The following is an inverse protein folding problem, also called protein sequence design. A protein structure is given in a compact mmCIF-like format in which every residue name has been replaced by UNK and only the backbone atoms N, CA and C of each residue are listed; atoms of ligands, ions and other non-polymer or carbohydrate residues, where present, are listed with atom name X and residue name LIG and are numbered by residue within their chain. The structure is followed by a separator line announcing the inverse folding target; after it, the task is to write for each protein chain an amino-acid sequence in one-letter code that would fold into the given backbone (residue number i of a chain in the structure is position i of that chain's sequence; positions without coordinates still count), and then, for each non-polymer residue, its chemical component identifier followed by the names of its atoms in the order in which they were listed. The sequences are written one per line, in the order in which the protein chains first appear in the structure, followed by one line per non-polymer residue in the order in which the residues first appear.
data_IF_242145067108
#
_entry.id   IF_242145067108
#
_cell.length_a   1.000
_cell.length_b   1.000
_cell.length_c   1.000
_cell.angle_alpha   90.00
_cell.angle_beta   90.00
_cell.angle_gamma   90.00
#
_symmetry.space_group_name_H-M   'P 1'
#
loop_
_entity.id
_entity.type
_entity.pdbx_description
1 polymer ?
#
# COMPACT_ATOMS: atom_id res chain seq x y z
N UNK A 1 8.91 6.33 -15.49
CA UNK A 1 7.62 6.20 -15.35
C UNK A 1 7.02 6.04 -14.41
N UNK A 2 7.26 4.97 -13.33
CA UNK A 2 7.24 4.80 -12.39
C UNK A 2 6.98 5.67 -11.34
N UNK A 3 7.83 6.59 -11.00
CA UNK A 3 8.25 7.46 -10.46
C UNK A 3 6.80 8.71 -10.25
N UNK A 4 6.21 8.72 -11.28
CA UNK A 4 5.46 10.29 -11.28
C UNK A 4 4.32 9.43 -10.56
N UNK A 5 3.60 8.27 -10.78
CA UNK A 5 2.47 8.11 -10.12
C UNK A 5 2.66 7.71 -8.58
N UNK A 6 3.55 7.31 -7.63
CA UNK A 6 4.51 7.29 -6.88
C UNK A 6 4.18 8.41 -6.00
N UNK A 7 5.15 9.62 -6.55
CA UNK A 7 5.36 10.77 -6.08
C UNK A 7 4.08 11.79 -6.07
N UNK A 8 2.87 11.44 -6.95
CA UNK A 8 1.69 12.13 -6.93
C UNK A 8 0.79 10.99 -5.58
N UNK A 9 0.72 10.39 -5.40
CA UNK A 9 0.44 9.15 -4.16
C UNK A 9 1.19 9.79 -3.14
N UNK A 10 2.40 9.80 -3.26
CA UNK A 10 3.11 10.93 -1.71
C UNK A 10 2.82 12.06 -1.54
N UNK A 11 2.58 12.47 -2.72
CA UNK A 11 2.36 14.15 -2.64
C UNK A 11 1.15 14.39 -1.74
N UNK A 12 -0.09 13.59 -2.01
CA UNK A 12 -1.30 13.99 -1.59
C UNK A 12 -1.20 13.66 -0.16
N UNK A 13 -0.31 12.37 0.41
CA UNK A 13 0.40 12.62 2.08
C UNK A 13 -1.24 11.63 2.48
N UNK A 14 -1.46 10.58 1.58
CA UNK A 14 -2.67 10.11 2.23
C UNK A 14 -2.47 9.29 3.44
N UNK A 15 -3.67 9.23 4.12
CA UNK A 15 -3.86 9.26 5.50
C UNK A 15 -4.86 7.69 5.53
N UNK A 16 -4.35 6.23 5.69
CA UNK A 16 -5.70 5.40 5.63
C UNK A 16 -5.66 4.52 6.81
N UNK A 17 -6.86 3.81 7.64
CA UNK A 17 -6.81 3.36 8.85
C UNK A 17 -6.25 1.74 7.90
N UNK A 18 -5.42 1.07 9.02
CA UNK A 18 -5.16 -0.12 8.52
C UNK A 18 -5.86 -1.21 7.88
N UNK A 19 -7.84 -0.91 7.64
CA UNK A 19 -8.47 -2.13 7.18
C UNK A 19 -8.61 -1.40 5.64
N UNK A 20 -8.81 0.03 5.40
CA UNK A 20 -8.79 0.65 4.02
C UNK A 20 -7.60 0.54 3.50
N UNK A 21 -6.32 0.40 4.14
CA UNK A 21 -4.95 0.20 3.28
C UNK A 21 -5.07 -1.40 3.01
N UNK A 22 -5.63 -2.45 3.76
CA UNK A 22 -5.64 -3.61 3.30
C UNK A 22 -6.59 -3.72 2.54
N UNK A 23 -7.44 -3.54 2.37
CA UNK A 23 -8.73 -3.29 1.15
C UNK A 23 -8.55 -2.79 -0.16
N UNK A 24 -7.59 -1.47 -0.10
CA UNK A 24 -7.14 -0.70 -1.34
C UNK A 24 -5.96 -2.41 -1.67
N UNK A 25 -5.30 -2.45 -0.91
CA UNK A 25 -4.08 -4.00 -1.99
C UNK A 25 -5.16 -5.19 -2.08
N UNK A 26 -6.10 -5.46 -1.45
CA UNK A 26 -6.74 -6.70 -1.73
C UNK A 26 -8.05 -6.63 -3.15
N UNK A 27 -8.06 -5.22 -2.91
CA UNK A 27 -9.10 -4.72 -4.18
C UNK A 27 -7.88 -4.28 -5.36
N UNK A 28 -6.44 -4.10 -5.21
CA UNK A 28 -5.78 -3.97 -6.36
C UNK A 28 -5.84 -2.84 -6.46
N UNK A 29 -6.78 -1.66 -5.92
CA UNK A 29 -7.12 -0.46 -6.35
C UNK A 29 -6.10 0.64 -6.35
N UNK A 30 -4.69 0.05 -5.44
CA UNK A 30 -3.37 0.63 -4.93
C UNK A 30 -2.72 1.12 -6.60
N UNK A 31 -2.26 -0.79 -7.29
CA UNK A 31 -1.75 -0.75 -7.93
C UNK A 31 -2.28 -0.33 -8.89
N UNK A 32 -3.58 0.03 -9.60
CA UNK A 32 -4.61 0.84 -10.40
C UNK A 32 -4.10 1.87 -10.44
N UNK A 33 -3.85 2.80 -9.11
CA UNK A 33 -3.89 4.33 -9.00
C UNK A 33 -2.26 4.33 -9.17
N UNK A 34 -1.51 3.75 -8.90
CA UNK A 34 -0.30 3.58 -9.35
C UNK A 34 0.02 3.67 -11.12
N UNK A 35 -1.19 3.04 -11.86
CA UNK A 35 -0.90 2.87 -13.56
C UNK A 35 0.26 1.66 -13.44
N UNK A 36 0.61 0.73 -12.62
CA UNK A 36 1.50 -0.04 -12.63
C UNK A 36 0.90 -1.33 -13.02
N UNK A 37 1.58 -2.33 -13.72
CA UNK A 37 1.12 -3.79 -13.62
C UNK A 37 1.75 -4.58 -12.13
N UNK A 38 1.06 -5.85 -11.94
CA UNK A 38 1.59 -6.10 -11.23
C UNK A 38 2.85 -6.49 -10.87
N UNK A 39 4.04 -6.69 -11.84
CA UNK A 39 5.54 -7.12 -11.45
C UNK A 39 6.03 -5.77 -11.36
N UNK A 40 5.84 -4.30 -11.66
CA UNK A 40 6.08 -3.51 -11.63
C UNK A 40 5.99 -2.60 -10.15
N UNK A 41 4.50 -3.29 -9.12
CA UNK A 41 4.31 -2.56 -8.24
C UNK A 41 4.19 -3.91 -7.63
N UNK A 42 5.23 -5.02 -7.50
CA UNK A 42 5.75 -6.09 -6.69
C UNK A 42 6.67 -5.33 -6.18
N UNK A 43 7.79 -4.77 -7.25
CA UNK A 43 9.30 -4.39 -7.59
C UNK A 43 9.08 -3.34 -6.29
N UNK A 44 8.16 -2.05 -6.47
CA UNK A 44 7.95 -0.91 -5.58
C UNK A 44 7.67 -1.57 -3.99
N UNK A 45 6.91 -2.67 -3.82
CA UNK A 45 6.27 -2.29 -2.65
C UNK A 45 7.38 -3.24 -1.60
N UNK A 46 8.64 -3.94 -3.07
CA UNK A 46 9.54 -4.76 -2.22
C UNK A 46 8.64 -6.14 -1.84
N UNK A 47 8.40 -6.95 -2.88
CA UNK A 47 7.53 -8.30 -2.88
C UNK A 47 7.34 -8.91 -4.08
N UNK A 48 7.29 -10.07 -4.44
CA UNK A 48 6.72 -10.72 -5.36
C UNK A 48 5.26 -10.43 -6.18
N UNK A 49 5.50 -10.77 -7.43
CA UNK A 49 4.43 -10.46 -8.16
C UNK A 49 3.17 -11.69 -8.08
N UNK A 50 3.57 -12.72 -7.66
CA UNK A 50 2.71 -14.01 -6.94
C UNK A 50 2.22 -13.27 -5.86
N UNK A 51 2.74 -12.82 -4.79
CA UNK A 51 2.52 -12.22 -3.69
C UNK A 51 1.34 -10.95 -4.08
N UNK A 52 1.26 -10.13 -4.70
CA UNK A 52 0.31 -9.20 -5.12
C UNK A 52 -0.47 -10.23 -6.16
N UNK A 53 -0.48 -10.92 -6.96
CA UNK A 53 -1.97 -12.08 -7.48
C UNK A 53 -2.30 -12.38 -6.26
N UNK A 54 -1.77 -13.18 -5.05
CA UNK A 54 -2.66 -13.62 -4.09
C UNK A 54 -3.76 -12.84 -3.41
N UNK A 55 -2.83 -11.73 -3.36
CA UNK A 55 -3.64 -10.77 -2.12
C UNK A 55 -4.91 -9.93 -3.08
N UNK A 56 -4.60 -9.87 -4.11
CA UNK A 56 -5.77 -9.56 -5.38
C UNK A 56 -6.33 -10.46 -5.37
N UNK A 57 -6.66 -11.53 -5.62
CA UNK A 57 -7.55 -12.66 -5.96
C UNK A 57 -7.95 -13.29 -4.65
N UNK A 58 -7.91 -12.30 -3.00
CA UNK A 58 -8.24 -12.98 -1.83
C UNK A 58 -7.81 -14.50 -1.91
N UNK A 59 -6.57 -14.92 -2.68
CA UNK A 59 -6.30 -16.77 -2.16
C UNK A 59 -5.35 -16.05 -1.05
N UNK A 60 -4.95 -15.26 -0.69
CA UNK A 60 -3.64 -14.92 0.59
C UNK A 60 -4.24 -13.63 1.05
N UNK A 61 -3.92 -13.40 2.44
CA UNK A 61 -4.27 -12.38 3.45
C UNK A 61 -2.52 -11.63 3.40
N UNK A 62 -2.80 -10.24 3.55
CA UNK A 62 -1.39 -9.32 3.73
C UNK A 62 -0.76 -9.68 5.16
N UNK A 63 0.32 -10.04 5.05
CA UNK A 63 0.92 -9.79 6.30
C UNK A 63 1.31 -8.37 6.83
N UNK A 64 0.88 -8.31 8.29
CA UNK A 64 1.00 -6.77 8.63
C UNK A 64 2.38 -6.36 8.15
N UNK A 65 3.85 -6.94 8.57
CA UNK A 65 5.16 -6.50 7.70
C UNK A 65 4.74 -6.02 6.20
N UNK A 66 4.30 -7.17 5.37
CA UNK A 66 3.89 -6.66 3.85
C UNK A 66 2.89 -4.92 3.94
N UNK A 67 1.99 -4.82 5.02
CA UNK A 67 1.59 -4.09 4.50
C UNK A 67 2.00 -3.06 5.21
N UNK A 68 3.03 -2.63 5.92
CA UNK A 68 4.09 -1.39 6.67
C UNK A 68 4.42 -1.37 5.51
N UNK A 69 5.23 -2.44 5.15
CA UNK A 69 6.37 -1.82 3.61
C UNK A 69 5.72 -1.47 2.42
N UNK A 70 4.44 -1.73 2.28
CA UNK A 70 3.75 -1.26 0.88
C UNK A 70 3.37 0.10 1.62
N UNK A 71 2.67 0.72 2.85
CA UNK A 71 2.86 2.03 3.04
C UNK A 71 3.68 3.02 3.01
N UNK A 72 4.61 2.52 4.05
CA UNK A 72 5.97 3.30 3.44
C UNK A 72 6.32 3.43 1.99
N UNK A 73 6.32 2.71 1.50
CA UNK A 73 7.13 2.55 -0.01
C UNK A 73 5.72 3.53 -0.70
N UNK A 74 4.86 3.49 -0.48
CA UNK A 74 3.88 4.99 -1.38
C UNK A 74 3.60 5.71 -0.71
N UNK A 75 4.26 5.77 0.87
CA UNK A 75 4.31 7.14 1.72
C UNK A 75 2.79 7.32 2.10
N UNK A 76 2.33 6.55 2.19
CA UNK A 76 1.02 6.51 2.86
C UNK A 76 0.93 6.36 4.67
N UNK A 77 0.32 7.72 5.37
CA UNK A 77 0.45 7.27 6.54
C UNK A 77 -0.50 6.91 6.87
N UNK A 78 -0.37 5.89 8.03
CA UNK A 78 -1.51 5.02 8.66
C UNK A 78 -1.82 5.45 9.82
N UNK A 79 -3.04 5.97 9.82
CA UNK A 79 -4.07 6.02 10.81
C UNK A 79 -4.04 5.11 11.86
N UNK A 80 -3.87 4.44 13.14
CA UNK A 80 -3.76 4.24 14.17
C UNK A 80 -4.84 4.54 15.25
N UNK A 81 -6.00 3.71 14.91
CA UNK A 81 -6.89 4.28 16.75
C UNK A 81 -6.27 4.18 18.01
N UNK A 82 -5.65 5.29 18.72
CA UNK A 82 -5.30 5.04 19.73
C UNK A 82 -3.56 5.41 19.60
N UNK A 83 -3.84 6.20 18.94
CA UNK A 83 -2.51 7.10 18.74
C UNK A 83 -2.76 8.54 19.44
N UNK A 84 -2.58 8.57 20.95
CA UNK A 84 -2.73 9.63 21.44
C UNK A 84 -1.84 10.55 20.61
N UNK A 85 -2.25 11.73 20.14
CA UNK A 85 -0.92 12.82 19.79
C UNK A 85 -0.59 13.08 20.91
N UNK A 86 0.47 12.82 21.79
CA UNK A 86 1.51 12.88 22.53
C UNK A 86 2.05 14.07 22.21
N UNK A 87 1.59 15.01 22.24
CA UNK A 87 1.50 16.77 22.21
C UNK A 87 1.96 17.00 23.90
N UNK A 88 3.35 17.09 24.32
CA UNK A 88 3.35 17.68 25.91
C UNK A 88 2.94 18.20 26.86
#
# INVERSE_FOLDING_TARGET
MINDAVKKLQKEKRVLTLGQLVDAICSGQLRNECGLDRHAFAQLVGTTRKTIRGYEAWEVAPRMGDIFSIATSLGIKLQMPGAHDGSN
#
